data_IF_930152924490
#
_entry.id   IF_930152924490
#
_cell.length_a   1.000
_cell.length_b   1.000
_cell.length_c   1.000
_cell.angle_alpha   90.00
_cell.angle_beta   90.00
_cell.angle_gamma   90.00
#
_symmetry.space_group_name_H-M   'P 1'
#
loop_
_entity.id
_entity.type
_entity.pdbx_description
1 polymer ?
#
# COMPACT_ATOMS: atom_id res chain seq x y z
N UNK A 1 -4.97 9.08 -18.80
CA UNK A 1 -4.65 8.99 -17.36
C UNK A 1 -3.00 9.09 -17.44
N UNK A 2 -1.78 9.72 -16.95
CA UNK A 2 -0.55 9.95 -16.34
C UNK A 2 -0.75 9.16 -15.61
N UNK A 3 -0.25 7.45 -15.31
CA UNK A 3 -0.45 6.69 -14.36
C UNK A 3 0.83 7.19 -13.21
N UNK A 4 0.29 7.46 -12.28
CA UNK A 4 0.85 7.76 -10.98
C UNK A 4 2.45 6.78 -10.68
N UNK A 5 3.44 7.23 -10.51
CA UNK A 5 4.57 6.60 -10.46
C UNK A 5 5.71 7.56 -9.73
N UNK A 6 7.05 6.82 -9.00
CA UNK A 6 7.99 7.42 -8.34
C UNK A 6 8.83 6.97 -8.83
N UNK A 7 10.05 8.20 -9.31
CA UNK A 7 11.72 7.73 -9.40
C UNK A 7 12.21 6.76 -8.11
N UNK A 8 13.40 6.36 -8.33
CA UNK A 8 14.07 5.68 -7.39
C UNK A 8 14.78 6.84 -6.19
N UNK A 9 14.92 7.46 -6.62
CA UNK A 9 15.62 9.26 -5.47
C UNK A 9 14.22 9.24 -4.54
N UNK A 10 13.10 9.41 -5.49
CA UNK A 10 11.83 9.94 -4.68
C UNK A 10 12.20 8.91 -4.07
N UNK A 11 11.28 7.52 -4.22
CA UNK A 11 11.14 6.63 -3.43
C UNK A 11 11.51 6.49 -1.86
N UNK A 12 13.00 6.59 -2.29
CA UNK A 12 13.61 6.76 -1.10
C UNK A 12 13.71 8.02 0.12
N UNK A 13 13.49 9.12 -0.63
CA UNK A 13 12.80 10.78 0.09
C UNK A 13 12.14 10.04 0.72
N UNK A 14 11.21 9.95 -0.07
CA UNK A 14 9.27 9.05 0.60
C UNK A 14 9.37 8.04 2.08
N UNK A 15 10.23 7.13 1.71
CA UNK A 15 10.77 6.18 3.43
C UNK A 15 11.42 6.70 4.28
N UNK A 16 12.35 7.80 3.76
CA UNK A 16 12.78 8.90 4.83
C UNK A 16 11.88 9.73 5.69
N UNK A 17 11.58 10.57 5.00
CA UNK A 17 10.62 11.06 5.37
C UNK A 17 9.52 10.51 6.20
N UNK A 18 8.93 9.40 6.01
CA UNK A 18 7.97 8.29 6.87
C UNK A 18 8.52 7.88 7.93
N UNK A 19 9.79 7.36 7.89
CA UNK A 19 10.38 7.30 9.15
C UNK A 19 10.90 8.64 9.98
N UNK A 20 11.06 9.70 9.35
CA UNK A 20 11.48 10.34 10.62
C UNK A 20 9.69 10.95 10.96
N UNK A 21 8.77 10.83 10.04
CA UNK A 21 7.41 10.92 10.85
C UNK A 21 6.55 9.77 11.51
N UNK A 22 7.68 8.81 11.89
CA UNK A 22 6.92 7.70 13.22
C UNK A 22 6.83 6.71 12.67
N UNK A 23 6.29 6.34 11.05
CA UNK A 23 6.35 4.94 10.57
C UNK A 23 8.30 4.30 9.73
N UNK A 24 8.50 3.34 11.53
CA UNK A 24 10.00 3.34 10.59
C UNK A 24 10.37 2.61 9.82
N UNK A 25 11.27 2.37 9.24
CA UNK A 25 11.95 1.41 7.92
C UNK A 25 11.65 0.10 8.32
N UNK A 26 11.85 -0.57 9.57
CA UNK A 26 11.37 -2.19 10.01
C UNK A 26 9.97 -1.61 9.68
N UNK A 27 9.13 -1.29 10.20
CA UNK A 27 7.70 -1.08 9.90
C UNK A 27 7.38 -1.50 8.55
N UNK A 28 7.87 -0.59 7.93
CA UNK A 28 7.29 -0.25 6.53
C UNK A 28 7.69 -1.82 5.57
N UNK A 29 8.75 -2.11 6.16
CA UNK A 29 9.38 -3.67 5.49
C UNK A 29 8.31 -5.07 6.23
N UNK A 30 7.72 -4.61 7.39
CA UNK A 30 6.68 -5.85 8.05
C UNK A 30 5.46 -5.58 7.10
N UNK A 31 4.54 -4.67 6.42
CA UNK A 31 4.04 -3.91 6.00
C UNK A 31 4.05 -4.40 4.36
N UNK A 32 5.30 -4.10 3.36
CA UNK A 32 5.66 -4.72 2.50
C UNK A 32 5.17 -6.36 2.11
N UNK A 33 6.39 -6.88 3.34
CA UNK A 33 6.18 -8.43 3.32
C UNK A 33 5.01 -9.05 3.93
N UNK A 34 4.07 -8.60 4.38
CA UNK A 34 2.86 -9.18 4.82
C UNK A 34 1.98 -8.61 3.69
N UNK A 35 1.89 -7.57 3.00
CA UNK A 35 0.78 -7.54 1.99
C UNK A 35 1.55 -8.26 0.31
N UNK A 36 3.08 -8.58 0.72
CA UNK A 36 3.21 -9.33 -0.46
C UNK A 36 2.98 -11.14 -0.32
N UNK A 37 3.53 -11.55 1.21
CA UNK A 37 2.44 -12.93 1.71
C UNK A 37 1.12 -13.29 1.46
N UNK A 38 0.24 -12.26 1.75
CA UNK A 38 -1.06 -12.21 1.38
C UNK A 38 -1.40 -12.71 -0.23
N UNK A 39 -0.93 -11.62 -0.86
CA UNK A 39 -0.81 -11.31 -2.38
C UNK A 39 -0.69 -12.57 -2.92
N UNK A 40 0.47 -13.56 -2.60
CA UNK A 40 1.15 -14.35 -3.15
C UNK A 40 0.26 -15.51 -2.51
N UNK A 41 -0.09 -15.59 -1.39
CA UNK A 41 -1.02 -17.33 -0.81
C UNK A 41 -2.84 -16.67 -1.61
N UNK A 42 -3.17 -15.61 -1.75
CA UNK A 42 -4.71 -15.40 -2.61
C UNK A 42 -4.40 -15.95 -4.38
N UNK A 43 -3.39 -15.71 -4.67
CA UNK A 43 -3.17 -15.82 -6.26
C UNK A 43 -2.83 -17.34 -6.43
N UNK A 44 -2.31 -17.89 -5.91
CA UNK A 44 -1.54 -19.02 -5.64
C UNK A 44 -2.86 -20.24 -5.00
N UNK A 45 -3.86 -19.70 -4.29
CA UNK A 45 -5.07 -20.28 -3.94
C UNK A 45 -6.04 -20.41 -5.19
N UNK A 46 -6.00 -19.38 -5.59
CA UNK A 46 -6.96 -18.89 -6.68
C UNK A 46 -6.75 -19.67 -7.60
N UNK A 47 -5.91 -19.74 -8.31
CA UNK A 47 -5.11 -20.33 -9.59
C UNK A 47 -4.90 -21.61 -9.65
N UNK A 48 -4.81 -22.82 -8.57
CA UNK A 48 -4.76 -23.76 -8.10
C UNK A 48 -6.03 -24.36 -8.73
N UNK A 49 -6.14 -25.36 -10.22
CA UNK A 49 -7.42 -25.63 -10.61
C UNK A 49 -7.84 -27.09 -10.03
N UNK A 50 -8.56 -26.83 -9.11
CA UNK A 50 -9.38 -28.20 -8.17
C UNK A 50 -8.76 -28.20 -6.80
N UNK A 51 -9.42 -28.52 -5.41
CA UNK A 51 -9.01 -29.66 -4.65
C UNK A 51 -8.49 -31.09 -4.77
N UNK A 52 -7.14 -30.92 -5.51
CA UNK A 52 -7.05 -32.70 -5.17
C UNK A 52 -6.83 -32.69 -4.25
N UNK A 53 -7.47 -34.16 -4.03
CA UNK A 53 -7.76 -35.02 -2.49
C UNK A 53 -6.49 -35.56 -1.68
N UNK A 54 -5.29 -34.80 -1.92
CA UNK A 54 -4.02 -35.14 -1.59
C UNK A 54 -3.83 -33.40 -1.38
N UNK A 55 -3.79 -33.57 0.15
CA UNK A 55 -3.52 -32.43 0.73
C UNK A 55 -1.85 -32.03 0.72
N UNK A 56 -1.20 -32.08 -0.28
CA UNK A 56 0.07 -31.33 -0.50
C UNK A 56 0.30 -30.28 -0.11
N UNK A 57 1.01 -30.15 1.25
CA UNK A 57 1.84 -28.47 1.67
C UNK A 57 1.77 -28.16 0.41
N UNK A 58 2.11 -26.75 0.17
CA UNK A 58 2.55 -25.51 -0.69
C UNK A 58 3.76 -25.28 -0.44
N UNK A 59 4.10 -25.35 -1.46
CA UNK A 59 5.98 -25.13 -1.49
C UNK A 59 6.59 -23.67 -2.05
N UNK A 60 7.36 -23.09 -1.49
CA UNK A 60 7.57 -21.67 -1.89
C UNK A 60 9.38 -21.71 -1.79
N UNK A 61 9.99 -21.47 -2.59
CA UNK A 61 11.55 -21.16 -2.67
C UNK A 61 11.75 -19.47 -2.78
N UNK A 62 12.70 -18.57 -1.93
CA UNK A 62 12.54 -17.27 -1.85
C UNK A 62 14.22 -16.84 -1.95
N UNK A 63 14.45 -16.41 -2.90
CA UNK A 63 15.58 -15.61 -2.96
C UNK A 63 16.08 -14.40 -2.63
N UNK A 64 16.74 -14.31 -1.71
CA UNK A 64 16.55 -12.81 -0.73
C UNK A 64 18.28 -12.44 -1.36
N UNK A 65 18.32 -11.28 -1.57
CA UNK A 65 19.55 -10.35 -1.51
C UNK A 65 20.21 -10.04 -0.28
N UNK A 66 20.93 -9.33 -0.03
CA UNK A 66 21.85 -8.98 1.18
C UNK A 66 21.34 -7.43 1.48
N UNK A 67 20.39 -6.88 1.01
CA UNK A 67 19.62 -5.46 1.34
C UNK A 67 18.24 -5.39 1.48
N UNK A 68 17.56 -4.24 1.63
CA UNK A 68 16.00 -4.05 2.24
C UNK A 68 15.23 -4.92 1.06
N UNK A 69 15.18 -5.22 0.15
CA UNK A 69 14.64 -6.10 -0.56
C UNK A 69 14.52 -7.55 -0.44
N UNK A 70 15.86 -7.58 0.29
CA UNK A 70 15.80 -9.12 0.87
C UNK A 70 15.32 -9.32 2.13
N UNK A 71 15.29 -8.24 3.23
CA UNK A 71 14.81 -8.34 3.76
C UNK A 71 12.96 -8.36 3.84
N UNK A 72 12.17 -7.90 3.01
CA UNK A 72 11.36 -7.98 2.30
C UNK A 72 10.98 -9.87 2.09
N UNK A 73 11.52 -10.08 1.39
CA UNK A 73 11.95 -11.62 0.96
C UNK A 73 11.78 -12.47 2.38
N UNK A 74 12.59 -11.86 3.81
CA UNK A 74 12.62 -12.88 4.81
C UNK A 74 11.41 -12.84 5.84
N UNK A 75 10.70 -11.45 5.56
CA UNK A 75 9.18 -11.41 6.01
C UNK A 75 8.05 -12.28 4.95
N UNK A 76 7.83 -12.55 4.24
CA UNK A 76 6.76 -13.05 3.09
C UNK A 76 7.46 -14.76 3.72
N UNK A 77 8.61 -15.13 3.69
CA UNK A 77 8.88 -16.17 4.04
C UNK A 77 8.62 -16.82 5.50
N UNK A 78 8.58 -15.77 6.63
CA UNK A 78 8.24 -16.19 7.72
C UNK A 78 6.51 -16.45 7.71
N UNK A 79 5.63 -15.32 7.34
CA UNK A 79 4.42 -15.01 6.65
C UNK A 79 3.76 -16.49 5.76
N UNK A 80 4.09 -17.14 5.09
CA UNK A 80 3.78 -18.51 4.27
C UNK A 80 4.19 -19.27 4.82
N UNK A 81 5.41 -19.35 5.88
CA UNK A 81 5.66 -20.17 7.04
C UNK A 81 4.54 -20.59 7.87
N UNK A 82 3.99 -19.42 8.38
CA UNK A 82 3.06 -19.09 9.66
C UNK A 82 1.80 -19.81 9.02
N UNK A 83 1.57 -19.42 7.75
CA UNK A 83 0.29 -19.90 7.16
C UNK A 83 0.29 -21.47 6.04
N UNK A 84 1.21 -22.31 6.90
CA UNK A 84 1.65 -23.27 6.66
C UNK A 84 2.24 -24.01 5.27
N UNK A 85 2.70 -23.05 4.77
CA UNK A 85 3.80 -23.59 3.36
C UNK A 85 5.15 -24.01 4.20
N UNK A 86 6.23 -25.03 3.65
CA UNK A 86 7.09 -25.29 3.36
C UNK A 86 7.79 -24.20 2.36
N UNK A 87 8.69 -23.55 3.43
CA UNK A 87 9.31 -22.31 2.73
C UNK A 87 11.01 -22.73 3.19
N UNK A 88 11.86 -22.15 1.80
CA UNK A 88 13.16 -22.34 1.85
C UNK A 88 13.75 -21.07 1.76
N UNK A 89 14.83 -20.95 1.92
CA UNK A 89 15.45 -19.16 1.34
C UNK A 89 16.97 -19.66 0.57
N UNK A 90 17.09 -18.77 -0.19
CA UNK A 90 18.25 -19.07 -1.00
C UNK A 90 18.61 -17.39 -1.33
N UNK A 91 20.41 -17.80 -0.20
CA UNK A 91 20.93 -16.15 -0.06
C UNK A 91 21.97 -15.94 -1.45
N UNK A 92 21.17 -15.30 -1.67
CA UNK A 92 22.45 -15.08 -3.09
C UNK A 92 23.49 -14.29 -2.83
N UNK A 93 23.42 -13.17 -2.41
CA UNK A 93 24.87 -12.32 -2.06
C UNK A 93 25.22 -12.85 -0.46
N UNK A 94 25.23 -13.78 0.11
CA UNK A 94 25.33 -14.34 1.50
C UNK A 94 24.24 -13.66 2.19
N UNK A 95 24.48 -13.82 3.56
CA UNK A 95 23.87 -13.12 4.60
C UNK A 95 23.29 -11.32 4.61
N UNK A 96 22.52 -11.26 4.82
CA UNK A 96 21.98 -10.11 5.44
C UNK A 96 22.85 -8.74 5.93
N UNK A 97 22.65 -7.26 5.21
CA UNK A 97 23.62 -6.41 5.70
C UNK A 97 23.20 -5.38 6.00
N UNK A 98 21.72 -4.65 5.89
CA UNK A 98 21.08 -3.51 6.50
C UNK A 98 20.43 -4.18 7.71
N UNK A 99 20.18 -3.00 9.11
CA UNK A 99 19.84 -3.83 10.23
C UNK A 99 18.36 -4.42 10.17
N UNK A 100 17.13 -3.98 9.46
CA UNK A 100 16.06 -4.28 9.47
C UNK A 100 15.92 -6.03 8.55
N UNK A 101 16.86 -6.31 7.33
CA UNK A 101 16.84 -7.78 6.77
C UNK A 101 17.48 -8.14 7.54
N UNK A 102 18.59 -7.82 8.56
CA UNK A 102 19.31 -9.13 9.50
C UNK A 102 17.97 -9.13 10.60
N UNK A 103 17.51 -8.56 10.91
CA UNK A 103 16.85 -8.64 12.17
C UNK A 103 15.67 -9.63 11.69
N UNK A 104 15.04 -9.72 10.79
CA UNK A 104 13.86 -10.71 9.97
C UNK A 104 14.64 -11.54 9.32
N UNK A 105 15.77 -11.88 9.03
CA UNK A 105 16.39 -13.25 9.16
C UNK A 105 16.79 -13.90 9.94
N UNK A 106 16.84 -13.04 11.54
CA UNK A 106 16.97 -13.85 12.34
C UNK A 106 15.63 -14.57 13.00
N UNK A 107 14.87 -13.92 12.70
CA UNK A 107 13.45 -14.19 12.74
C UNK A 107 12.67 -15.51 12.36
N UNK A 108 13.36 -15.56 10.64
CA UNK A 108 13.43 -16.65 9.86
C UNK A 108 13.80 -17.91 10.48
N UNK A 109 14.78 -17.84 10.92
CA UNK A 109 16.02 -18.60 11.76
C UNK A 109 15.08 -19.33 12.47
N UNK A 110 14.84 -18.55 13.50
CA UNK A 110 13.79 -19.44 15.05
C UNK A 110 12.50 -19.87 14.10
N UNK A 111 12.02 -19.65 13.00
CA UNK A 111 10.81 -20.56 12.24
C UNK A 111 11.49 -21.89 12.17
N UNK A 112 12.95 -21.76 12.18
CA UNK A 112 13.78 -23.09 11.25
C UNK A 112 13.30 -23.09 10.16
N UNK A 113 13.29 -21.97 9.21
CA UNK A 113 13.42 -21.94 7.90
C UNK A 113 14.63 -22.26 7.40
N UNK A 114 14.56 -23.27 6.40
CA UNK A 114 16.12 -23.49 5.89
C UNK A 114 16.39 -22.30 5.23
N UNK A 115 17.78 -22.23 4.58
CA UNK A 115 18.62 -20.99 3.92
C UNK A 115 20.14 -21.87 3.63
N UNK A 116 20.27 -21.58 2.36
CA UNK A 116 21.59 -22.25 1.39
C UNK A 116 21.79 -21.23 0.57
N UNK A 117 22.62 -21.39 -0.05
CA UNK A 117 23.52 -20.68 -1.22
C UNK A 117 22.78 -21.04 -2.30
N UNK A 118 23.12 -20.35 -3.79
CA UNK A 118 22.58 -20.71 -4.94
C UNK A 118 23.27 -21.55 -5.17
N UNK A 119 22.48 -22.84 -6.28
CA UNK A 119 23.45 -23.76 -6.72
C UNK A 119 23.50 -25.42 -5.45
N UNK A 120 23.12 -24.97 -4.31
CA UNK A 120 22.72 -26.05 -3.38
C UNK A 120 22.13 -27.29 -3.04
N UNK A 121 20.77 -26.21 -3.93
CA UNK A 121 19.69 -27.45 -3.62
C UNK A 121 18.67 -28.07 -5.17
N UNK A 122 19.84 -27.56 -5.89
CA UNK A 122 19.79 -28.44 -7.49
C UNK A 122 19.32 -29.38 -7.21
N UNK A 123 19.89 -30.72 -6.44
CA UNK A 123 19.37 -31.68 -6.57
C UNK A 123 18.01 -32.42 -5.49
N UNK A 124 17.40 -31.44 -5.00
CA UNK A 124 16.29 -31.38 -4.59
C UNK A 124 14.98 -31.61 -5.20
N UNK A 125 14.44 -32.94 -5.29
CA UNK A 125 13.40 -33.86 -5.91
C UNK A 125 12.08 -33.08 -5.42
N UNK A 126 11.89 -32.13 -6.33
CA UNK A 126 10.73 -31.01 -7.01
C UNK A 126 10.68 -29.78 -6.92
N UNK A 127 10.08 -29.71 -7.94
CA UNK A 127 9.60 -28.12 -8.22
C UNK A 127 8.66 -27.27 -7.19
N UNK A 128 8.94 -26.18 -6.93
CA UNK A 128 8.46 -25.57 -5.64
C UNK A 128 7.04 -24.78 -6.49
N UNK A 129 5.85 -24.75 -5.88
CA UNK A 129 4.83 -24.37 -6.26
C UNK A 129 5.07 -23.01 -6.84
N UNK A 130 5.84 -21.95 -5.53
CA UNK A 130 5.88 -20.36 -5.83
C UNK A 130 7.41 -20.76 -5.80
N UNK A 131 8.06 -19.36 -6.56
CA UNK A 131 9.40 -18.93 -6.38
C UNK A 131 8.86 -17.57 -5.89
N UNK A 132 10.00 -16.72 -5.28
CA UNK A 132 9.75 -15.48 -4.68
C UNK A 132 11.07 -15.07 -5.50
N UNK A 133 11.65 -13.86 -6.31
CA UNK A 133 12.43 -12.85 -6.58
C UNK A 133 12.39 -11.74 -5.55
N UNK A 134 13.03 -11.64 -4.59
CA UNK A 134 13.61 -10.72 -3.84
C UNK A 134 15.15 -10.27 -3.36
N UNK A 135 15.66 -10.35 -4.90
CA UNK A 135 17.14 -10.30 -4.76
C UNK A 135 17.41 -8.75 -4.60
N UNK A 136 16.70 -8.07 -5.83
CA UNK A 136 17.00 -6.82 -6.15
C UNK A 136 16.01 -5.59 -6.26
N UNK A 137 15.82 -4.38 -5.54
CA UNK A 137 14.91 -3.67 -6.17
C UNK A 137 15.07 -2.23 -6.06
N UNK A 138 14.58 -1.34 -6.28
CA UNK A 138 14.95 0.11 -6.38
C UNK A 138 16.47 0.27 -6.67
N UNK A 139 17.58 -0.15 -5.69
CA UNK A 139 18.58 0.30 -5.40
C UNK A 139 19.74 -0.63 -6.22
N UNK A 140 18.97 -1.52 -7.57
CA UNK A 140 19.87 -2.02 -8.37
C UNK A 140 20.22 -1.34 -9.45
N UNK A 141 21.42 -1.30 -9.91
CA UNK A 141 21.85 -0.24 -11.13
C UNK A 141 22.75 -0.93 -12.01
N UNK A 142 22.68 -1.39 -13.08
CA UNK A 142 23.60 -2.07 -14.31
C UNK A 142 23.30 -3.23 -14.45
N UNK A 143 24.24 -4.37 -14.82
CA UNK A 143 23.94 -5.70 -14.83
C UNK A 143 23.90 -6.63 -14.43
N UNK A 144 23.29 -8.18 -14.00
CA UNK A 144 23.51 -8.87 -12.61
C UNK A 144 25.04 -9.06 -12.93
N UNK A 145 25.69 -9.41 -11.57
CA UNK A 145 26.76 -10.18 -11.31
C UNK A 145 26.60 -11.39 -11.09
N UNK A 146 27.74 -12.39 -11.19
CA UNK A 146 27.86 -13.71 -11.31
C UNK A 146 26.79 -14.23 -10.54
N UNK A 147 26.47 -14.34 -9.54
CA UNK A 147 25.77 -14.93 -7.73
C UNK A 147 23.78 -14.38 -8.39
N UNK A 148 23.91 -12.93 -8.99
CA UNK A 148 22.56 -12.95 -9.38
C UNK A 148 22.26 -13.37 -10.48
N UNK A 149 23.02 -13.58 -11.63
CA UNK A 149 22.47 -14.13 -12.96
C UNK A 149 22.80 -15.62 -12.64
N UNK A 150 23.17 -16.37 -11.66
CA UNK A 150 22.68 -17.77 -11.40
C UNK A 150 21.88 -17.64 -10.66
N UNK A 151 21.09 -16.91 -9.81
CA UNK A 151 19.56 -16.83 -9.06
C UNK A 151 18.95 -17.25 -10.15
N UNK A 152 19.23 -15.81 -10.71
CA UNK A 152 18.31 -15.46 -12.23
C UNK A 152 17.84 -16.41 -13.37
N UNK A 153 19.03 -17.76 -13.32
CA UNK A 153 18.91 -18.49 -14.03
C UNK A 153 18.11 -19.75 -13.36
N UNK A 154 18.34 -20.65 -11.64
CA UNK A 154 17.79 -21.08 -11.52
C UNK A 154 15.63 -20.34 -11.25
N UNK A 155 15.93 -19.90 -11.28
CA UNK A 155 14.63 -19.04 -10.80
C UNK A 155 13.69 -19.13 -12.43
N UNK A 156 14.28 -18.84 -13.93
CA UNK A 156 13.67 -19.04 -14.79
C UNK A 156 13.73 -20.59 -15.29
N UNK A 157 14.47 -21.56 -14.54
CA UNK A 157 14.11 -22.86 -14.47
C UNK A 157 13.28 -23.26 -14.39
N UNK A 158 12.84 -23.18 -12.64
CA UNK A 158 11.90 -23.22 -12.06
C UNK A 158 10.23 -22.53 -12.75
N UNK A 159 10.38 -21.49 -13.47
CA UNK A 159 8.98 -21.27 -14.02
C UNK A 159 9.14 -21.80 -15.81
N UNK A 160 10.06 -22.17 -16.01
CA UNK A 160 9.48 -23.23 -17.24
C UNK A 160 9.03 -24.43 -16.86
N UNK A 161 10.09 -25.23 -15.33
CA UNK A 161 9.21 -26.08 -14.73
C UNK A 161 7.67 -26.32 -14.35
N UNK A 162 6.92 -25.02 -14.35
CA UNK A 162 5.72 -24.57 -14.16
C UNK A 162 5.79 -23.72 -12.77
N UNK A 163 6.94 -23.69 -11.90
CA UNK A 163 6.56 -22.54 -10.71
C UNK A 163 5.91 -21.22 -11.01
N UNK A 164 5.06 -20.95 -10.16
CA UNK A 164 4.72 -19.66 -10.49
C UNK A 164 5.54 -18.59 -10.15
N UNK A 165 6.40 -17.47 -10.65
CA UNK A 165 6.88 -16.06 -10.16
C UNK A 165 6.67 -14.96 -9.82
N UNK A 166 7.03 -14.74 -8.56
CA UNK A 166 6.44 -13.13 -7.95
C UNK A 166 7.61 -12.60 -7.81
N UNK A 167 7.64 -11.03 -8.23
CA UNK A 167 9.17 -10.48 -8.02
C UNK A 167 8.69 -9.29 -6.94
N UNK A 168 9.80 -8.83 -5.80
CA UNK A 168 8.86 -7.99 -4.79
C UNK A 168 10.31 -6.73 -5.62
N UNK A 169 9.24 -5.79 -5.43
CA UNK A 169 9.58 -4.53 -5.94
C UNK A 169 10.10 -4.44 -7.83
N UNK A 170 10.45 -5.13 -7.71
CA UNK A 170 11.11 -4.63 -9.51
C UNK A 170 11.90 -6.01 -9.57
N UNK A 171 11.27 -7.16 -10.52
CA UNK A 171 12.25 -7.73 -11.35
C UNK A 171 13.90 -8.00 -11.43
N UNK A 172 14.27 -8.83 -10.70
CA UNK A 172 15.96 -8.75 -10.60
C UNK A 172 16.73 -8.97 -11.78
N UNK A 173 17.43 -8.00 -12.04
CA UNK A 173 18.28 -7.69 -13.35
C UNK A 173 17.65 -6.46 -14.11
N UNK A 174 16.27 -5.70 -13.58
CA UNK A 174 15.76 -4.55 -14.37
C UNK A 174 16.28 -2.84 -13.10
N UNK A 175 16.35 -2.26 -13.81
CA UNK A 175 16.92 -0.76 -13.16
C UNK A 175 15.58 -0.19 -13.22
N UNK A 176 15.15 0.78 -11.40
CA UNK A 176 13.29 0.77 -11.44
C UNK A 176 13.17 2.10 -12.25
N UNK A 177 14.06 2.85 -12.83
CA UNK A 177 14.62 4.47 -13.51
C UNK A 177 14.15 3.76 -15.33
N UNK A 178 14.51 2.71 -15.10
CA UNK A 178 15.00 2.35 -17.11
C UNK A 178 13.66 2.73 -17.28
N UNK A 179 14.16 2.98 -18.90
CA UNK A 179 13.29 4.05 -20.04
C UNK A 179 13.78 3.22 -21.08
N UNK A 180 14.67 2.81 -21.22
CA UNK A 180 15.26 2.35 -22.81
C UNK A 180 15.81 0.20 -22.26
N UNK A 181 15.26 -0.31 -23.16
CA UNK A 181 15.19 -1.44 -23.21
C UNK A 181 16.82 -2.33 -23.35
N UNK A 182 17.36 -1.42 -24.15
CA UNK A 182 19.07 -1.89 -24.60
C UNK A 182 19.86 -1.93 -23.27
N UNK A 183 19.47 -1.00 -22.19
CA UNK A 183 20.16 -1.20 -20.95
C UNK A 183 19.86 -2.46 -20.10
N UNK A 184 18.81 -3.16 -20.44
CA UNK A 184 18.18 -3.97 -19.41
C UNK A 184 19.05 -5.35 -19.70
N UNK A 185 19.02 -5.80 -18.60
CA UNK A 185 19.69 -7.32 -18.39
C UNK A 185 19.40 -8.67 -19.19
N UNK A 186 19.69 -8.91 -20.37
CA UNK A 186 19.33 -9.88 -21.07
C UNK A 186 18.87 -11.36 -19.97
N UNK A 187 19.54 -11.35 -18.95
CA UNK A 187 19.59 -12.71 -17.87
C UNK A 187 18.12 -11.70 -16.94
N UNK A 188 17.46 -10.96 -17.18
CA UNK A 188 16.57 -9.98 -16.05
C UNK A 188 15.39 -11.59 -15.67
N UNK A 189 15.15 -11.28 -14.57
CA UNK A 189 14.05 -12.40 -13.56
C UNK A 189 12.72 -11.62 -14.53
N UNK A 190 12.13 -12.96 -15.18
CA UNK A 190 10.34 -12.79 -16.08
C UNK A 190 9.74 -13.66 -14.52
N UNK A 191 8.97 -12.33 -13.91
CA UNK A 191 7.84 -12.45 -12.85
C UNK A 191 6.36 -13.08 -13.76
N UNK A 192 5.80 -13.66 -13.27
CA UNK A 192 4.61 -13.58 -13.32
C UNK A 192 3.66 -12.41 -12.94
N UNK A 193 3.78 -12.13 -11.23
CA UNK A 193 3.37 -10.81 -10.70
C UNK A 193 4.40 -10.52 -10.02
N UNK A 194 4.61 -8.87 -9.84
CA UNK A 194 5.17 -8.15 -9.18
C UNK A 194 4.96 -7.16 -8.20
N UNK A 195 4.78 -7.39 -7.22
CA UNK A 195 4.57 -6.63 -6.15
C UNK A 195 5.32 -4.96 -5.98
N UNK A 196 5.09 -4.74 -6.34
CA UNK A 196 5.82 -2.99 -5.86
C UNK A 196 5.28 -2.41 -4.92
N UNK A 197 5.92 -1.84 -4.22
CA UNK A 197 5.53 -0.80 -2.91
C UNK A 197 5.42 0.28 -3.03
N UNK A 198 4.52 0.90 -2.07
CA UNK A 198 3.69 2.19 -2.33
C UNK A 198 3.46 2.63 -3.77
N UNK A 199 4.28 3.04 -4.72
CA UNK A 199 3.90 3.26 -6.04
C UNK A 199 4.75 2.27 -7.40
N UNK A 200 4.01 2.35 -8.51
CA UNK A 200 4.97 2.16 -9.25
C UNK A 200 5.98 2.74 -9.90
N UNK A 201 7.29 1.97 -10.10
CA UNK A 201 8.32 3.04 -10.83
C UNK A 201 8.26 3.48 -12.34
N UNK A 202 9.26 4.15 -12.55
CA UNK A 202 9.19 4.81 -14.47
C UNK A 202 9.23 3.17 -15.04
N UNK A 203 9.84 2.26 -14.95
CA UNK A 203 9.97 1.22 -15.45
C UNK A 203 8.96 0.39 -15.80
N UNK A 204 7.90 0.19 -14.75
CA UNK A 204 6.65 -0.37 -14.75
C UNK A 204 5.55 -0.15 -16.05
N UNK A 205 5.94 1.42 -16.08
CA UNK A 205 5.08 1.66 -17.37
C UNK A 205 5.72 1.19 -18.76
N UNK A 206 6.76 0.91 -18.97
CA UNK A 206 7.31 0.85 -20.22
C UNK A 206 6.92 -0.93 -20.88
N UNK A 207 6.44 -0.23 -21.90
CA UNK A 207 5.90 -1.45 -23.00
C UNK A 207 6.89 -2.57 -22.76
N UNK A 208 8.00 -2.59 -23.07
CA UNK A 208 9.58 -4.04 -22.55
C UNK A 208 9.19 -4.08 -21.36
N UNK A 209 8.82 -3.65 -20.39
CA UNK A 209 8.66 -4.14 -19.23
C UNK A 209 7.78 -5.28 -19.20
N UNK A 210 6.41 -5.29 -19.54
CA UNK A 210 5.77 -5.91 -19.30
C UNK A 210 5.72 -7.53 -19.50
N UNK A 211 6.33 -7.78 -20.00
CA UNK A 211 7.38 -8.83 -20.58
C UNK A 211 7.90 -9.66 -19.09
N UNK A 212 8.43 -8.92 -18.42
CA UNK A 212 9.63 -9.26 -17.47
C UNK A 212 8.57 -8.89 -15.81
N UNK A 213 8.16 -8.01 -15.54
CA UNK A 213 7.22 -7.91 -14.54
C UNK A 213 5.70 -8.87 -14.99
N UNK A 214 5.38 -8.87 -15.44
CA UNK A 214 4.17 -9.68 -15.73
C UNK A 214 2.79 -8.73 -15.12
N UNK A 215 1.53 -9.25 -14.28
CA UNK A 215 1.46 -8.33 -13.55
C UNK A 215 1.76 -7.55 -12.46
N UNK A 216 1.65 -5.99 -12.55
CA UNK A 216 2.25 -5.18 -11.21
C UNK A 216 0.74 -4.96 -11.16
N UNK A 217 1.33 -5.40 -9.25
CA UNK A 217 0.51 -5.08 -8.36
C UNK A 217 1.12 -4.13 -7.21
N UNK A 218 0.85 -2.62 -7.04
CA UNK A 218 0.91 -1.72 -5.84
C UNK A 218 0.30 -2.00 -4.58
N UNK A 219 1.38 -2.03 -3.87
CA UNK A 219 1.33 -2.65 -2.16
C UNK A 219 1.70 -1.24 -1.56
N UNK A 220 0.47 -0.63 -0.72
CA UNK A 220 0.44 0.44 0.21
C UNK A 220 1.22 -0.09 1.52
N UNK A 221 2.45 0.66 1.88
CA UNK A 221 3.24 -0.31 2.78
C UNK A 221 2.89 1.12 4.13
N UNK A 222 2.05 2.14 3.83
CA UNK A 222 1.63 3.22 5.09
C UNK A 222 2.94 4.51 4.48
N UNK A 223 2.95 4.69 3.39
CA UNK A 223 3.75 5.46 3.13
C UNK A 223 3.03 6.95 2.84
N UNK A 224 3.07 7.67 3.22
CA UNK A 224 2.41 8.88 3.34
C UNK A 224 3.06 9.91 1.94
N UNK A 225 2.27 9.90 0.70
CA UNK A 225 2.59 11.37 -0.16
C UNK A 225 1.28 11.88 -0.51
N UNK A 226 2.05 13.25 -0.62
CA UNK A 226 0.82 14.01 -0.78
C UNK A 226 0.46 13.89 -2.14
N UNK A 227 1.26 13.58 -2.72
CA UNK A 227 1.40 13.65 -4.33
C UNK A 227 0.55 12.50 -4.98
N UNK A 228 0.22 11.19 -4.40
CA UNK A 228 -0.36 10.40 -4.69
C UNK A 228 -1.86 10.33 -3.40
N UNK A 229 -1.86 11.06 -2.45
CA UNK A 229 -3.15 11.65 -2.20
C UNK A 229 -4.28 12.28 -2.33
N UNK A 230 -3.82 12.73 -3.30
CA UNK A 230 -4.65 13.48 -3.91
C UNK A 230 -5.06 13.15 -5.51
N UNK A 231 -4.33 12.04 -5.74
CA UNK A 231 -4.81 11.04 -7.06
C UNK A 231 -6.23 10.13 -7.04
N UNK A 232 -7.15 9.98 -7.74
CA UNK A 232 -7.76 9.18 -7.65
C UNK A 232 -7.25 7.83 -7.40
N UNK A 233 -7.65 6.75 -6.97
CA UNK A 233 -7.37 5.49 -6.64
C UNK A 233 -7.71 5.00 -7.46
N UNK A 234 -9.23 5.12 -8.01
CA UNK A 234 -9.56 4.39 -9.21
C UNK A 234 -10.23 4.70 -10.77
N UNK A 235 -10.25 4.53 -11.78
CA UNK A 235 -10.21 5.31 -12.80
C UNK A 235 -11.57 5.40 -13.08
N UNK A 236 -12.28 6.38 -13.50
CA UNK A 236 -13.62 6.87 -13.76
C UNK A 236 -14.32 5.82 -14.63
N UNK A 237 -13.45 4.55 -15.39
CA UNK A 237 -14.63 3.68 -16.00
C UNK A 237 -15.03 3.05 -14.89
N UNK A 238 -13.94 2.55 -13.94
CA UNK A 238 -14.07 1.78 -12.62
C UNK A 238 -15.61 1.97 -11.82
N UNK A 239 -15.51 3.82 -11.53
CA UNK A 239 -16.48 4.43 -10.92
C UNK A 239 -17.58 4.40 -11.22
N UNK A 240 -17.87 4.64 -12.91
CA UNK A 240 -19.20 4.30 -13.66
C UNK A 240 -20.24 3.69 -13.67
N UNK A 241 -19.50 2.42 -13.71
CA UNK A 241 -19.96 0.94 -13.74
C UNK A 241 -20.33 0.47 -12.27
N UNK A 242 -20.09 1.13 -11.22
CA UNK A 242 -20.64 0.68 -9.78
C UNK A 242 -21.85 1.11 -9.90
N UNK A 243 -23.15 -0.43 -9.58
CA UNK A 243 -23.99 -0.04 -8.82
C UNK A 243 -24.14 0.53 -7.39
N UNK A 244 -23.62 0.25 -6.29
CA UNK A 244 -23.13 1.23 -5.16
C UNK A 244 -22.06 1.93 -4.77
N UNK A 245 -21.92 2.63 -4.25
CA UNK A 245 -20.82 3.40 -3.70
C UNK A 245 -20.91 3.68 -2.39
N UNK A 246 -19.15 3.36 -1.82
CA UNK A 246 -18.56 3.60 -0.57
C UNK A 246 -18.38 4.71 0.28
N UNK A 247 -18.13 5.16 0.58
CA UNK A 247 -17.00 6.54 1.18
C UNK A 247 -15.90 6.79 0.44
N UNK A 248 -15.43 6.05 0.21
CA UNK A 248 -14.24 5.81 -0.30
C UNK A 248 -14.07 5.59 -1.84
N UNK A 249 -15.31 5.55 -2.37
CA UNK A 249 -15.50 5.34 -3.69
C UNK A 249 -15.82 7.26 -3.99
N UNK A 250 -16.78 7.85 -3.29
CA UNK A 250 -16.86 9.02 -3.75
C UNK A 250 -15.74 10.12 -2.73
N UNK A 251 -14.61 9.57 -1.96
CA UNK A 251 -13.57 10.12 -2.39
C UNK A 251 -12.87 10.34 -3.37
N UNK A 252 -12.98 9.06 -4.42
CA UNK A 252 -12.24 9.14 -5.71
C UNK A 252 -12.91 9.66 -7.01
N UNK A 253 -14.40 9.58 -6.63
CA UNK A 253 -14.99 10.25 -7.40
C UNK A 253 -14.88 11.91 -7.58
N UNK A 254 -14.58 12.71 -6.28
CA UNK A 254 -13.83 13.97 -6.04
C UNK A 254 -12.74 14.48 -6.83
N UNK A 255 -11.59 13.52 -6.36
CA UNK A 255 -10.45 13.50 -6.90
C UNK A 255 -10.44 13.64 -8.36
N UNK A 256 -11.41 12.22 -9.43
CA UNK A 256 -11.22 12.74 -10.39
C UNK A 256 -11.89 13.69 -11.20
N UNK A 257 -12.69 14.17 -10.42
CA UNK A 257 -13.85 15.48 -11.63
C UNK A 257 -12.46 16.83 -10.82
N UNK A 258 -11.30 16.42 -10.01
CA UNK A 258 -10.70 17.50 -10.07
C UNK A 258 -9.29 17.18 -11.18
N UNK A 259 -9.01 16.08 -11.57
CA UNK A 259 -7.78 15.91 -12.15
C UNK A 259 -7.94 15.81 -13.12
N UNK A 260 -6.34 16.37 -13.87
CA UNK A 260 -6.01 17.36 -14.81
C UNK A 260 -6.84 17.17 -16.64
N UNK A 261 -7.80 16.05 -16.30
CA UNK A 261 -8.37 15.67 -17.10
C UNK A 261 -9.99 16.28 -16.65
N UNK A 262 -9.45 16.27 -15.22
CA UNK A 262 -11.33 15.78 -15.21
C UNK A 262 -12.15 17.35 -14.86
N UNK A 263 -13.32 17.79 -14.18
CA UNK A 263 -14.03 18.94 -14.96
C UNK A 263 -13.31 20.03 -14.43
N UNK A 264 -13.40 20.97 -15.55
CA UNK A 264 -13.06 22.65 -14.98
C UNK A 264 -13.64 23.33 -14.07
N UNK A 265 -15.10 23.14 -14.37
CA UNK A 265 -15.21 24.13 -12.61
C UNK A 265 -14.66 23.69 -11.47
N UNK A 266 -14.65 22.21 -11.66
CA UNK A 266 -14.50 21.79 -10.00
C UNK A 266 -12.97 21.81 -9.41
N UNK A 267 -12.57 22.02 -10.69
CA UNK A 267 -10.72 22.79 -11.23
C UNK A 267 -10.22 23.69 -10.58
N UNK A 268 -11.36 24.62 -10.80
CA UNK A 268 -11.23 26.10 -10.42
C UNK A 268 -11.52 26.57 -9.28
N UNK A 269 -12.18 25.65 -8.54
CA UNK A 269 -12.53 25.90 -6.86
C UNK A 269 -11.39 25.93 -5.96
N UNK A 270 -11.35 26.58 -5.22
CA UNK A 270 -10.66 26.44 -3.94
C UNK A 270 -11.14 26.94 -2.90
N UNK A 271 -10.61 26.66 -1.53
CA UNK A 271 -11.49 27.19 -0.02
C UNK A 271 -12.31 28.47 -0.15
N UNK A 272 -11.48 29.42 -0.53
CA UNK A 272 -12.29 30.53 -0.37
C UNK A 272 -14.11 31.00 -1.85
N UNK A 273 -13.55 30.08 -2.97
CA UNK A 273 -14.59 30.06 -3.92
C UNK A 273 -15.80 29.10 -3.13
N UNK A 274 -15.40 28.37 -2.69
CA UNK A 274 -16.37 26.97 -2.08
C UNK A 274 -16.75 27.61 -0.81
N UNK A 275 -16.70 28.72 -0.11
CA UNK A 275 -17.44 29.10 1.15
C UNK A 275 -18.62 29.40 1.03
N UNK A 276 -19.26 30.14 0.18
CA UNK A 276 -20.54 30.55 0.02
C UNK A 276 -21.24 29.02 -0.49
N UNK A 277 -20.95 28.06 -1.22
CA UNK A 277 -21.68 26.52 -1.10
C UNK A 277 -21.65 26.30 -0.03
N UNK A 278 -20.74 25.54 0.90
CA UNK A 278 -20.89 25.63 2.42
C UNK A 278 -22.01 25.91 3.53
N UNK A 279 -21.95 27.44 3.02
CA UNK A 279 -23.01 27.99 3.97
C UNK A 279 -24.75 28.10 3.04
N UNK A 280 -24.79 27.91 1.92
CA UNK A 280 -25.60 28.06 1.13
C UNK A 280 -26.14 26.24 1.66
N UNK A 281 -25.49 24.98 1.36
CA UNK A 281 -25.91 23.68 2.20
C UNK A 281 -26.28 23.44 2.99
N UNK A 282 -25.46 23.78 4.27
CA UNK A 282 -25.61 24.20 5.67
C UNK A 282 -27.28 24.68 5.97
N UNK A 283 -27.22 25.54 5.22
CA UNK A 283 -28.79 26.34 5.10
C UNK A 283 -29.81 25.74 4.75
N UNK A 284 -29.40 24.71 3.99
CA UNK A 284 -30.57 23.88 3.06
C UNK A 284 -31.09 22.53 4.11
N UNK A 285 -29.55 22.19 4.53
CA UNK A 285 -29.66 21.13 5.97
C UNK A 285 -30.84 21.76 7.10
N UNK A 286 -30.87 22.86 7.27
CA UNK A 286 -31.68 23.60 8.37
C UNK A 286 -32.81 23.58 8.04
N UNK A 287 -33.31 23.82 6.80
CA UNK A 287 -34.15 23.81 6.00
C UNK A 287 -35.34 22.76 5.81
N UNK A 288 -34.78 21.85 5.63
CA UNK A 288 -35.38 20.64 5.41
C UNK A 288 -35.38 19.78 6.83
N UNK A 289 -34.38 20.15 7.77
CA UNK A 289 -35.10 19.80 8.89
C UNK A 289 -36.13 20.68 10.02
N UNK A 290 -36.57 21.62 9.55
CA UNK A 290 -37.43 22.64 10.14
C UNK A 290 -39.04 22.27 9.53
N UNK A 291 -38.59 21.77 7.91
CA UNK A 291 -39.44 21.22 7.64
C UNK A 291 -40.22 19.90 7.84
N UNK A 292 -39.28 18.96 8.13
CA UNK A 292 -39.43 17.66 8.75
C UNK A 292 -39.54 16.54 7.44
N UNK A 293 -38.62 16.76 6.51
CA UNK A 293 -38.72 16.26 4.78
C UNK A 293 -37.19 15.54 5.28
N UNK A 294 -37.52 14.33 5.28
CA UNK A 294 -36.71 13.31 5.53
C UNK A 294 -36.05 13.19 4.19
N UNK A 295 -36.33 13.27 3.19
CA UNK A 295 -36.32 12.81 1.55
C UNK A 295 -35.01 13.86 0.96
N UNK A 296 -35.07 15.39 0.92
CA UNK A 296 -34.45 16.19 1.21
C UNK A 296 -33.81 16.72 2.24
N UNK A 297 -33.67 15.98 3.86
CA UNK A 297 -32.88 16.32 4.36
C UNK A 297 -31.36 15.48 3.99
N UNK A 298 -31.81 14.26 3.23
CA UNK A 298 -30.92 13.11 2.89
C UNK A 298 -30.11 13.35 1.73
N UNK A 299 -30.46 14.43 0.77
CA UNK A 299 -30.29 15.17 -0.27
C UNK A 299 -28.72 16.16 0.27
N UNK A 300 -29.23 16.93 1.01
CA UNK A 300 -28.69 17.92 1.28
C UNK A 300 -27.41 17.59 2.42
N UNK A 301 -27.58 16.79 2.93
CA UNK A 301 -26.47 15.85 4.02
C UNK A 301 -25.47 15.45 2.61
N UNK A 302 -26.02 14.94 1.67
CA UNK A 302 -24.96 14.91 0.20
C UNK A 302 -24.30 15.72 -0.03
N UNK A 303 -25.04 17.14 -0.30
CA UNK A 303 -24.22 17.96 -0.42
C UNK A 303 -23.28 19.12 0.16
N UNK A 304 -23.47 18.62 1.65
CA UNK A 304 -23.10 19.36 1.99
C UNK A 304 -21.39 18.56 2.50
N UNK A 305 -22.14 16.56 2.62
CA UNK A 305 -20.94 15.85 2.44
C UNK A 305 -19.72 16.42 0.97
N UNK A 306 -20.47 16.75 -0.31
CA UNK A 306 -19.35 17.10 -1.49
C UNK A 306 -18.66 18.34 -0.74
N UNK A 307 -19.28 19.56 -0.05
CA UNK A 307 -18.37 20.28 0.13
C UNK A 307 -17.10 20.02 1.18
N UNK A 308 -17.39 19.19 2.19
CA UNK A 308 -16.20 18.57 3.15
C UNK A 308 -15.17 18.13 2.29
N UNK A 309 -15.40 16.79 1.14
CA UNK A 309 -14.50 16.20 0.54
C UNK A 309 -14.08 17.13 -0.52
N UNK A 310 -14.47 17.70 -1.21
CA UNK A 310 -13.95 18.84 -2.39
C UNK A 310 -12.79 19.70 -1.38
N UNK A 311 -13.05 20.21 0.29
CA UNK A 311 -12.40 20.96 0.05
C UNK A 311 -11.03 19.92 1.08
N UNK A 312 -11.08 19.06 1.45
CA UNK A 312 -10.28 17.97 1.84
C UNK A 312 -9.08 17.49 0.43
N UNK A 313 -9.96 17.29 -0.34
CA UNK A 313 -8.84 17.29 -2.04
C UNK A 313 -8.07 18.64 -2.31
N UNK A 314 -8.97 19.40 -2.00
CA UNK A 314 -7.81 20.92 -2.29
C UNK A 314 -6.64 20.69 -1.07
N UNK A 315 -7.14 20.58 0.19
CA UNK A 315 -5.76 20.38 1.17
C UNK A 315 -5.54 19.50 1.07
N UNK A 316 -5.29 18.08 0.08
CA UNK A 316 -4.56 17.32 -0.71
C UNK A 316 -3.74 17.95 -1.64
N UNK A 317 -3.92 18.79 -2.38
CA UNK A 317 -3.45 18.83 -3.66
C UNK A 317 -2.49 20.34 -3.36
N UNK A 318 -2.85 20.90 -2.21
CA UNK A 318 -1.52 22.09 -1.79
C UNK A 318 -0.62 21.01 -0.91
N UNK A 319 -0.82 19.65 -0.31
CA UNK A 319 0.12 19.40 1.10
C UNK A 319 -0.19 19.30 2.32
N UNK A 320 -1.64 20.09 2.59
CA UNK A 320 -2.07 21.03 4.06
C UNK A 320 -2.29 19.45 4.84
N UNK A 321 -3.44 19.13 4.35
CA UNK A 321 -4.41 17.94 4.85
C UNK A 321 -4.88 17.03 3.83
N UNK A 322 -5.55 15.89 4.09
CA UNK A 322 -6.20 15.18 3.51
C UNK A 322 -7.51 14.76 4.35
N UNK A 323 -8.42 13.96 3.71
CA UNK A 323 -9.79 13.09 3.74
C UNK A 323 -9.46 12.89 5.41
N UNK A 324 -8.43 11.55 5.14
CA UNK A 324 -8.09 10.89 6.51
C UNK A 324 -8.00 11.61 7.57
N UNK A 325 -6.86 12.97 7.69
CA UNK A 325 -6.62 14.04 8.48
C UNK A 325 -8.15 14.29 9.02
N UNK A 326 -8.70 14.54 8.61
CA UNK A 326 -10.20 15.23 8.97
C UNK A 326 -11.06 14.49 9.71
N UNK A 327 -11.05 13.18 9.30
CA UNK A 327 -11.85 11.61 9.73
C UNK A 327 -10.90 11.39 11.18
N UNK A 328 -9.34 11.12 10.72
CA UNK A 328 -8.88 11.17 12.07
C UNK A 328 -8.76 12.11 13.15
N UNK A 329 -8.62 13.37 12.94
CA UNK A 329 -8.92 14.51 13.64
C UNK A 329 -10.34 14.41 14.46
N UNK A 330 -11.37 14.29 14.05
CA UNK A 330 -12.68 13.79 14.39
C UNK A 330 -13.00 12.99 15.23
N UNK A 331 -12.73 11.77 14.76
CA UNK A 331 -12.30 10.68 15.54
C UNK A 331 -12.29 10.35 17.13
N UNK A 332 -10.74 10.97 16.73
CA UNK A 332 -10.10 10.91 18.28
C UNK A 332 -10.75 11.99 18.96
N UNK A 333 -11.19 12.92 18.53
CA UNK A 333 -11.83 14.28 19.52
C UNK A 333 -13.27 13.02 19.54
N UNK A 334 -13.75 12.63 19.51
CA UNK A 334 -15.02 12.19 19.45
C UNK A 334 -14.78 11.04 20.87
N UNK A 335 -13.70 10.28 20.67
CA UNK A 335 -13.19 9.11 21.18
C UNK A 335 -13.44 9.74 22.60
N UNK A 336 -11.87 10.60 22.57
CA UNK A 336 -11.54 11.28 23.95
C UNK A 336 -12.79 11.80 24.48
N UNK A 337 -13.76 13.13 23.94
CA UNK A 337 -14.41 12.89 24.62
C UNK A 337 -15.75 12.79 24.94
N UNK A 338 -16.03 11.30 24.91
CA UNK A 338 -16.39 10.39 25.55
C UNK A 338 -16.16 8.84 25.96
N UNK A 339 -15.32 9.53 26.87
CA UNK A 339 -14.85 8.10 28.18
C UNK A 339 -15.98 7.51 28.86
N UNK A 340 -17.23 7.72 28.99
CA UNK A 340 -18.97 6.78 29.20
C UNK A 340 -18.94 5.83 27.98
N UNK A 341 -18.31 6.00 27.04
CA UNK A 341 -18.58 5.38 25.80
C UNK A 341 -17.60 4.67 25.34
N UNK A 342 -16.27 5.25 25.57
CA UNK A 342 -14.91 4.24 24.48
C UNK A 342 -13.83 4.27 26.33
N UNK A 343 -14.21 4.08 27.06
CA UNK A 343 -13.83 4.14 28.13
C UNK A 343 -14.54 3.56 29.57
N UNK A 344 -14.13 3.24 30.64
CA UNK A 344 -14.80 3.09 32.10
C UNK A 344 -15.43 3.73 32.84
N UNK A 345 -15.62 4.79 32.59
CA UNK A 345 -16.57 6.28 33.06
C UNK A 345 -17.90 5.64 32.90
N UNK A 346 -19.00 5.52 34.07
CA UNK A 346 -20.45 5.50 34.59
C UNK A 346 -20.66 6.97 34.42
N UNK A 347 -21.66 7.51 33.62
CA UNK A 347 -22.47 8.50 33.37
C UNK A 347 -24.20 8.08 34.13
N UNK A 348 -24.85 8.56 35.07
CA UNK A 348 -26.17 7.97 35.40
C UNK A 348 -27.28 8.86 34.79
N UNK A 349 -26.87 10.27 34.28
CA UNK A 349 -27.97 11.55 33.63
C UNK A 349 -27.29 12.26 32.82
N UNK A 350 -28.22 12.98 31.68
CA UNK A 350 -27.79 13.37 30.52
C UNK A 350 -27.34 15.40 31.15
N UNK A 351 -27.67 15.56 31.91
CA UNK A 351 -27.15 16.72 32.59
C UNK A 351 -25.24 16.74 33.05
N UNK A 352 -25.25 15.58 33.47
CA UNK A 352 -23.86 15.14 34.09
C UNK A 352 -23.07 15.17 32.69
N UNK A 353 -24.10 14.01 31.65
CA UNK A 353 -22.99 13.90 30.27
C UNK A 353 -22.58 15.29 29.61
N UNK A 354 -23.75 16.55 29.69
CA UNK A 354 -23.04 17.63 28.82
C UNK A 354 -22.66 18.40 29.68
N UNK A 355 -22.55 18.31 31.20
CA UNK A 355 -21.48 19.25 32.01
C UNK A 355 -19.92 18.96 32.03
N UNK A 356 -19.92 17.39 31.81
CA UNK A 356 -18.40 16.72 31.54
C UNK A 356 -17.73 16.69 30.23
N UNK A 357 -18.73 16.81 29.24
CA UNK A 357 -18.29 17.24 27.67
C UNK A 357 -17.70 18.68 27.62
N UNK A 358 -18.25 19.59 28.57
CA UNK A 358 -18.27 21.17 28.55
C UNK A 358 -16.50 21.11 29.03
N UNK A 359 -16.55 20.19 30.53
CA UNK A 359 -15.61 20.21 30.95
C UNK A 359 -14.34 19.70 29.86
N UNK A 360 -13.80 18.42 29.67
CA UNK A 360 -13.15 17.93 28.91
C UNK A 360 -13.00 19.09 27.45
N UNK A 361 -13.93 19.71 26.90
CA UNK A 361 -13.83 20.14 26.00
C UNK A 361 -13.18 22.20 26.66
N UNK A 362 -13.32 22.57 27.39
CA UNK A 362 -12.38 23.44 28.21
C UNK A 362 -10.95 23.42 28.56
N UNK A 363 -10.95 21.84 28.95
CA UNK A 363 -9.08 21.39 29.63
C UNK A 363 -8.34 21.75 28.16
N UNK A 364 -9.27 21.17 26.74
CA UNK A 364 -8.66 21.37 25.80
C UNK A 364 -8.08 22.58 25.02
N UNK A 365 -8.65 23.33 24.95
CA UNK A 365 -8.55 24.82 24.83
C UNK A 365 -8.01 25.11 25.67
N UNK A 366 -7.75 24.75 26.76
CA UNK A 366 -6.51 25.70 27.78
C UNK A 366 -4.71 24.97 27.48
N UNK A 367 -5.10 23.77 26.76
CA UNK A 367 -4.24 23.05 26.79
C UNK A 367 -3.49 23.90 25.46
N UNK A 368 -3.70 24.07 24.18
CA UNK A 368 -3.47 24.42 23.35
C UNK A 368 -2.88 25.63 22.63
N UNK A 369 -3.60 26.90 24.28
CA UNK A 369 -3.37 28.04 24.08
C UNK A 369 -1.61 28.19 25.18
N UNK A 370 -1.27 27.21 25.66
CA UNK A 370 0.23 27.03 26.63
C UNK A 370 1.32 26.57 25.92
N UNK A 371 1.05 26.13 24.53
CA UNK A 371 1.66 25.46 23.13
C UNK A 371 2.01 26.80 22.00
#
# INVERSE_FOLDING_TARGET
MKEYYVSCDKMKELERATDESGLSYYQMMENAGNIAANRINEITMATRQRPHPSERQLTARIYCGKGNNGGDGFVVARLLKQKGWDVSLILVDGEPQTPDAITNYGLAKELGIPAADPGARADEPGRPDVVVDAIYGTGFHGRLREKGAAAAAEIADAKAAGSVVFALDIPSGMGGDLTDENELDDRCVRADYTVTFHAKKAVHLQDFAAKYCGQVIVADIGIVDDEQSALPKQSAAELADKEVYAFEDFVDIVAQLRAPDGCVWDRAQTHETLKKYLTEEAGEVLEAIDNKDDENLCEELGDLLLQIVLNAQIGAEDGAFTIDDVIQGISEKMVRRHPWVFGDMEIDSIDENVSLWEQIKKKEKESKEDK
#
